data_IF_986732197828
#
_entry.id   IF_986732197828
#
_cell.length_a   1.000
_cell.length_b   1.000
_cell.length_c   1.000
_cell.angle_alpha   90.00
_cell.angle_beta   90.00
_cell.angle_gamma   90.00
#
_symmetry.space_group_name_H-M   'P 1'
#
loop_
_entity.id
_entity.type
_entity.pdbx_description
1 polymer ?
#
# COMPACT_ATOMS: atom_id res chain seq x y z
N UNK A 1 -9.03 -5.50 -0.06
CA UNK A 1 -8.16 -5.36 -1.47
C UNK A 1 -8.82 -4.37 -2.20
N UNK A 2 -8.26 -3.22 -3.07
CA UNK A 2 -8.16 -2.17 -3.66
C UNK A 2 -9.16 -1.75 -4.52
N UNK A 3 -9.86 -0.70 -3.49
CA UNK A 3 -11.20 -0.10 -4.88
C UNK A 3 -10.49 0.70 -5.38
N UNK A 4 -10.68 0.88 -6.85
CA UNK A 4 -10.85 1.39 -8.06
C UNK A 4 -11.64 2.52 -7.99
N UNK A 5 -11.64 3.94 -8.30
CA UNK A 5 -10.70 4.54 -8.79
C UNK A 5 -10.01 5.35 -7.72
N UNK A 6 -8.39 4.85 -8.56
CA UNK A 6 -6.95 5.24 -7.88
C UNK A 6 -6.19 6.59 -8.81
N UNK A 7 -5.97 7.36 -8.86
CA UNK A 7 -4.71 8.28 -9.56
C UNK A 7 -3.55 7.25 -8.55
N UNK A 8 -2.18 7.45 -9.85
CA UNK A 8 -1.24 7.21 -8.96
C UNK A 8 -0.74 8.01 -7.44
N UNK A 9 -1.14 9.33 -7.51
CA UNK A 9 -1.13 10.06 -6.03
C UNK A 9 -1.93 9.60 -5.29
N UNK A 10 -2.43 8.28 -4.87
CA UNK A 10 -3.47 8.03 -4.15
C UNK A 10 -2.56 6.83 -3.19
N UNK A 11 -1.82 6.83 -3.68
CA UNK A 11 -0.55 6.13 -2.93
C UNK A 11 0.15 7.07 -1.64
N UNK A 12 -0.48 7.14 -0.46
CA UNK A 12 0.07 8.34 0.36
C UNK A 12 1.69 8.45 0.53
N UNK A 13 2.44 7.67 0.13
CA UNK A 13 4.05 8.03 -0.07
C UNK A 13 4.52 8.29 -0.93
N UNK A 14 3.56 8.28 -2.49
CA UNK A 14 4.08 8.91 -3.44
C UNK A 14 3.83 10.35 -3.77
N UNK A 15 2.80 10.60 -2.95
CA UNK A 15 3.01 12.29 -3.26
C UNK A 15 3.89 13.02 -1.99
N UNK A 16 4.39 12.75 -1.22
CA UNK A 16 5.57 13.55 -0.60
C UNK A 16 6.75 12.86 -1.18
N UNK A 17 7.06 11.61 -2.01
CA UNK A 17 8.05 11.57 -2.23
C UNK A 17 8.31 12.71 -3.56
N UNK A 18 7.50 12.46 -4.37
CA UNK A 18 7.25 13.45 -5.62
C UNK A 18 7.29 15.04 -5.23
N UNK A 19 7.36 15.27 -4.34
CA UNK A 19 7.16 16.89 -3.60
C UNK A 19 5.76 17.49 -4.32
N UNK A 20 4.99 16.97 -4.21
CA UNK A 20 3.60 17.32 -4.59
C UNK A 20 2.84 18.63 -3.97
N UNK A 21 2.92 19.83 -4.39
CA UNK A 21 2.18 20.84 -3.81
C UNK A 21 1.06 20.71 -3.01
N UNK A 22 0.12 19.57 -3.38
CA UNK A 22 -1.43 19.99 -2.65
C UNK A 22 -1.03 18.82 -1.72
N UNK A 23 -0.01 18.85 -1.04
CA UNK A 23 -0.24 17.61 0.09
C UNK A 23 -0.04 18.44 1.15
N UNK A 24 -1.44 18.11 1.99
CA UNK A 24 -1.63 19.05 3.08
C UNK A 24 -1.15 18.92 4.10
N UNK A 25 -1.30 19.37 5.43
CA UNK A 25 -0.34 19.06 6.62
C UNK A 25 -1.21 18.17 7.21
N UNK A 26 -2.75 18.06 6.40
CA UNK A 26 -3.47 16.61 7.15
C UNK A 26 -3.12 15.26 6.89
N UNK A 27 -2.31 15.59 5.79
CA UNK A 27 -1.99 13.86 5.33
C UNK A 27 -0.73 13.19 6.57
N UNK A 28 -0.12 14.49 6.91
CA UNK A 28 1.55 13.92 7.12
C UNK A 28 1.29 12.75 8.53
N UNK A 29 0.28 12.91 9.23
CA UNK A 29 -0.02 11.80 9.96
C UNK A 29 -0.56 10.22 9.65
N UNK A 30 -0.85 10.45 8.10
CA UNK A 30 -1.41 8.86 8.10
C UNK A 30 -0.27 8.83 7.12
N UNK A 31 0.51 9.46 6.59
CA UNK A 31 2.05 9.50 5.75
C UNK A 31 2.97 8.48 6.61
N UNK A 32 3.07 9.09 7.97
CA UNK A 32 3.43 8.05 9.46
C UNK A 32 3.67 7.06 9.54
N UNK A 33 1.67 6.91 9.44
CA UNK A 33 1.72 5.35 9.65
C UNK A 33 1.12 4.59 8.78
N UNK A 34 1.83 4.66 7.39
CA UNK A 34 2.33 4.09 6.42
C UNK A 34 3.24 3.89 6.44
N UNK A 35 3.87 4.67 6.79
CA UNK A 35 5.59 4.09 6.76
C UNK A 35 6.22 3.31 7.95
N UNK A 36 5.40 3.23 9.01
CA UNK A 36 5.50 2.56 10.17
C UNK A 36 5.13 1.48 9.79
N UNK A 37 3.73 1.14 9.27
CA UNK A 37 3.47 0.20 8.99
C UNK A 37 4.18 -0.83 7.73
N UNK A 38 5.00 0.02 6.83
CA UNK A 38 6.00 -0.76 5.64
C UNK A 38 7.18 -1.17 5.88
N UNK A 39 7.54 -0.95 7.64
CA UNK A 39 8.99 -1.07 7.86
C UNK A 39 9.62 0.35 7.72
N UNK A 40 9.56 1.53 7.51
CA UNK A 40 10.10 2.17 7.48
C UNK A 40 10.20 3.12 8.70
N UNK A 41 11.04 2.53 9.75
CA UNK A 41 10.17 3.21 10.39
C UNK A 41 11.16 4.75 11.28
N UNK A 42 12.35 4.97 10.50
CA UNK A 42 12.99 6.13 10.59
C UNK A 42 12.48 7.36 9.58
N UNK A 43 11.87 6.88 8.84
CA UNK A 43 10.75 7.46 7.89
C UNK A 43 9.28 8.31 8.39
N UNK A 44 9.38 7.30 9.11
CA UNK A 44 7.66 7.59 10.51
C UNK A 44 8.21 8.48 11.51
N UNK A 45 9.16 8.00 11.65
CA UNK A 45 10.01 9.20 13.18
C UNK A 45 10.11 10.72 12.42
N UNK A 46 10.82 10.88 11.30
CA UNK A 46 11.17 12.07 11.13
C UNK A 46 10.04 12.25 10.47
N UNK A 47 9.17 11.95 10.07
CA UNK A 47 7.34 12.83 9.38
C UNK A 47 6.82 12.89 10.84
N UNK A 48 6.55 12.24 11.94
CA UNK A 48 5.88 12.29 13.25
C UNK A 48 6.57 13.39 13.25
N UNK A 49 7.66 13.46 13.80
CA UNK A 49 8.42 15.17 14.32
C UNK A 49 7.94 15.81 13.43
N UNK A 50 8.36 16.18 12.74
CA UNK A 50 7.82 17.24 11.68
C UNK A 50 6.71 17.68 11.93
N UNK A 51 6.09 16.91 11.84
CA UNK A 51 4.40 17.16 12.03
C UNK A 51 4.05 17.78 13.29
N UNK A 52 4.49 17.36 14.38
CA UNK A 52 4.56 17.56 16.04
C UNK A 52 5.04 19.22 15.78
N UNK A 53 6.10 19.30 15.34
CA UNK A 53 6.64 20.78 14.98
C UNK A 53 5.49 21.55 14.35
N UNK A 54 5.05 21.32 13.67
CA UNK A 54 4.33 22.22 12.66
C UNK A 54 2.73 22.67 13.12
N UNK A 55 2.07 21.25 13.54
CA UNK A 55 1.02 21.52 14.50
C UNK A 55 1.03 21.27 15.94
N UNK A 56 1.88 20.55 16.45
CA UNK A 56 1.82 20.64 17.66
C UNK A 56 1.53 19.53 18.48
N UNK A 57 1.38 18.91 19.97
CA UNK A 57 1.07 17.80 20.56
C UNK A 57 -0.18 17.58 20.15
N UNK A 58 -0.56 17.02 19.41
CA UNK A 58 -2.17 16.60 18.88
C UNK A 58 -1.77 14.77 19.40
N UNK A 59 -2.86 14.27 20.04
CA UNK A 59 -3.43 13.13 20.61
C UNK A 59 -2.87 11.66 19.19
N UNK A 60 -3.17 12.19 18.57
CA UNK A 60 -2.76 11.03 17.12
C UNK A 60 -1.12 10.89 17.60
N UNK A 61 -0.58 12.13 16.94
CA UNK A 61 0.75 12.20 16.75
C UNK A 61 1.65 11.32 18.14
N UNK A 62 1.46 11.83 19.00
CA UNK A 62 1.94 11.69 20.39
C UNK A 62 1.82 9.27 20.45
N UNK A 63 0.11 8.87 20.10
CA UNK A 63 0.35 7.79 19.90
C UNK A 63 1.13 7.21 19.34
N UNK A 64 1.55 7.97 17.47
CA UNK A 64 2.02 7.31 16.91
C UNK A 64 3.71 7.34 16.98
N UNK A 65 4.21 8.51 17.28
CA UNK A 65 5.66 8.42 18.37
C UNK A 65 5.87 7.45 19.11
N UNK A 66 4.88 7.17 20.38
CA UNK A 66 4.98 6.08 21.09
C UNK A 66 4.97 4.83 20.85
N UNK A 67 3.97 4.48 19.33
CA UNK A 67 4.73 3.06 18.58
C UNK A 67 5.87 3.02 17.96
N UNK A 68 6.38 4.15 17.21
CA UNK A 68 7.36 4.67 16.76
C UNK A 68 8.48 3.91 17.65
N UNK A 69 8.55 4.78 18.82
CA UNK A 69 10.19 4.44 19.45
C UNK A 69 9.68 3.21 19.95
N UNK A 70 8.47 2.42 21.02
CA UNK A 70 8.81 1.18 21.27
C UNK A 70 9.42 -0.10 20.49
N UNK A 71 8.59 0.19 18.94
CA UNK A 71 9.30 -0.90 17.88
C UNK A 71 10.61 -0.59 17.84
N UNK A 72 11.29 0.79 17.77
CA UNK A 72 12.86 1.30 18.12
C UNK A 72 13.48 0.13 19.50
N UNK A 73 12.63 0.13 20.25
CA UNK A 73 13.31 -0.41 21.35
C UNK A 73 13.57 0.65 22.86
N UNK A 74 13.34 1.95 22.37
CA UNK A 74 13.35 2.79 22.97
C UNK A 74 12.56 3.36 23.85
N UNK A 75 11.70 2.39 24.91
CA UNK A 75 10.83 2.48 25.61
C UNK A 75 11.43 3.73 26.80
N UNK A 76 12.21 4.63 26.96
CA UNK A 76 12.37 5.65 27.72
C UNK A 76 11.25 6.88 26.87
N UNK A 77 11.89 6.78 25.86
CA UNK A 77 10.96 7.53 24.78
C UNK A 77 9.96 7.06 24.57
N UNK A 78 9.09 6.10 24.51
CA UNK A 78 8.12 5.60 24.50
C UNK A 78 7.39 5.98 25.43
N UNK A 79 7.69 5.86 26.82
CA UNK A 79 7.10 6.38 28.36
C UNK A 79 6.58 7.71 28.01
N UNK A 80 7.53 8.50 26.96
CA UNK A 80 7.14 10.00 27.47
C UNK A 80 6.01 10.77 26.64
N UNK A 81 5.81 10.06 25.31
CA UNK A 81 4.63 9.99 25.07
C UNK A 81 2.84 9.86 25.77
N UNK A 82 3.07 8.45 25.90
CA UNK A 82 2.77 8.16 26.87
C UNK A 82 1.72 9.11 28.33
N UNK A 83 3.31 9.56 28.83
CA UNK A 83 3.07 10.27 30.19
C UNK A 83 2.04 11.64 29.14
N UNK A 84 2.42 12.51 28.55
CA UNK A 84 1.71 12.76 27.77
C UNK A 84 0.18 12.97 27.93
N UNK A 85 -0.19 11.73 26.95
CA UNK A 85 -1.28 10.94 26.67
C UNK A 85 -2.37 10.83 27.70
N UNK A 86 -1.78 10.48 28.88
CA UNK A 86 -2.20 9.98 29.83
C UNK A 86 -2.71 11.18 31.04
N UNK A 87 -2.97 12.59 30.29
CA UNK A 87 -3.57 13.88 30.67
C UNK A 87 -5.06 13.99 29.29
N UNK A 88 -4.62 13.47 28.62
CA UNK A 88 -6.06 13.44 27.28
C UNK A 88 -6.84 12.76 28.47
N UNK A 89 -8.26 13.56 27.23
CA UNK A 89 -9.46 13.26 27.58
C UNK A 89 -10.04 11.62 26.70
N UNK A 90 -9.66 11.91 26.03
CA UNK A 90 -10.04 10.65 24.89
C UNK A 90 -9.11 9.40 24.93
N UNK A 91 -7.33 9.71 25.05
CA UNK A 91 -6.96 8.39 24.97
C UNK A 91 -5.78 8.27 26.53
N UNK A 92 -6.17 8.62 27.79
CA UNK A 92 -5.44 9.26 28.94
C UNK A 92 -5.72 7.37 29.39
N UNK A 93 -7.14 7.06 29.58
CA UNK A 93 -7.42 5.84 30.02
C UNK A 93 -6.16 4.70 29.39
N UNK A 94 -6.12 5.05 27.68
CA UNK A 94 -5.42 3.93 26.70
C UNK A 94 -3.83 4.03 27.36
N UNK A 95 -3.34 5.03 27.24
CA UNK A 95 -1.80 5.82 27.65
C UNK A 95 -1.62 5.11 28.53
N UNK A 96 -2.40 4.76 30.13
CA UNK A 96 -2.36 4.33 31.48
C UNK A 96 -2.17 3.40 31.52
N UNK A 97 -3.08 2.55 31.16
CA UNK A 97 -2.64 0.87 30.46
C UNK A 97 -1.81 0.82 29.81
N UNK A 98 -1.27 1.45 28.51
CA UNK A 98 0.23 0.77 27.92
C UNK A 98 1.04 0.68 29.30
N UNK A 99 1.24 2.51 29.75
CA UNK A 99 2.36 2.72 30.89
C UNK A 99 2.60 0.95 31.42
N UNK A 100 1.67 0.91 32.14
CA UNK A 100 1.37 -0.36 33.20
C UNK A 100 1.96 -1.73 32.36
N UNK A 101 1.58 -1.95 31.31
CA UNK A 101 2.10 -2.59 30.47
C UNK A 101 3.81 -2.84 30.22
N UNK A 102 4.49 -1.37 30.10
CA UNK A 102 5.63 -1.37 29.68
C UNK A 102 6.70 -1.45 31.43
N UNK A 103 5.48 -1.49 32.65
CA UNK A 103 6.24 -2.22 33.70
C UNK A 103 6.49 -3.41 33.79
N UNK A 104 5.57 -3.90 33.42
CA UNK A 104 6.00 -5.46 33.42
C UNK A 104 6.64 -6.01 32.42
N UNK A 105 6.47 -5.42 30.76
CA UNK A 105 7.04 -6.08 29.81
C UNK A 105 7.82 -4.43 29.24
N UNK A 106 9.12 -3.97 29.40
CA UNK A 106 9.56 -2.85 29.02
C UNK A 106 9.67 -3.09 27.61
N UNK A 107 9.88 -4.31 26.72
CA UNK A 107 9.57 -3.96 25.17
C UNK A 107 8.87 -4.50 24.53
N UNK A 108 7.52 -4.76 25.46
CA UNK A 108 6.11 -5.35 24.50
C UNK A 108 5.79 -6.35 23.97
N UNK A 109 7.18 -7.68 24.09
CA UNK A 109 6.96 -8.41 23.42
C UNK A 109 5.70 -9.37 23.20
N UNK A 110 4.96 -9.25 24.34
CA UNK A 110 3.48 -10.03 24.10
C UNK A 110 2.67 -9.10 23.60
N UNK A 111 3.31 -8.21 23.32
CA UNK A 111 2.06 -6.94 22.13
C UNK A 111 2.01 -7.43 20.87
N UNK A 112 0.96 -7.92 20.08
CA UNK A 112 0.62 -8.84 18.87
C UNK A 112 0.64 -6.95 17.95
N UNK A 113 0.46 -6.03 17.88
CA UNK A 113 0.59 -4.55 17.43
C UNK A 113 2.20 -4.37 17.42
N UNK A 114 3.06 -4.32 18.59
CA UNK A 114 4.17 -3.87 18.53
C UNK A 114 5.01 -5.11 17.71
N UNK A 115 4.46 -6.15 18.17
CA UNK A 115 5.36 -7.26 17.47
C UNK A 115 5.05 -7.49 16.02
N UNK A 116 4.26 -7.24 15.46
CA UNK A 116 3.69 -7.34 14.02
C UNK A 116 4.51 -6.13 13.42
N UNK A 117 4.75 -4.99 14.07
CA UNK A 117 5.40 -3.80 13.65
C UNK A 117 6.59 -3.82 13.48
N UNK A 118 7.44 -4.65 14.86
CA UNK A 118 8.63 -4.91 14.91
C UNK A 118 9.31 -6.25 13.69
N UNK A 119 8.31 -7.38 12.80
CA UNK A 119 8.20 -7.87 12.42
C UNK A 119 9.02 -7.51 10.72
N UNK A 120 7.96 -6.26 10.66
CA UNK A 120 8.30 -5.82 9.32
C UNK A 120 9.17 -4.69 9.54
N UNK A 121 10.22 -4.14 10.22
CA UNK A 121 10.65 -3.21 10.66
C UNK A 121 12.45 -3.20 9.88
N UNK A 122 12.69 -2.45 9.39
CA UNK A 122 14.34 -2.47 8.64
C UNK A 122 15.07 -2.17 9.55
N UNK A 123 16.02 -3.06 9.39
CA UNK A 123 17.48 -2.87 10.09
C UNK A 123 18.58 -1.60 10.02
N UNK A 124 18.63 -1.47 8.44
CA UNK A 124 19.16 -0.49 7.97
C UNK A 124 18.86 0.12 7.06
N UNK A 125 19.04 1.56 7.53
CA UNK A 125 18.65 3.16 6.73
C UNK A 125 19.02 2.56 5.70
N UNK A 126 18.01 2.81 4.52
CA UNK A 126 17.92 2.89 2.81
C UNK A 126 18.67 3.78 2.58
N UNK A 127 20.10 3.51 2.43
CA UNK A 127 21.22 4.61 1.93
C UNK A 127 21.19 4.34 0.29
N UNK A 128 20.43 3.41 0.02
CA UNK A 128 20.33 3.12 -1.39
C UNK A 128 18.66 3.55 -2.34
N UNK A 129 18.98 3.14 -3.52
CA UNK A 129 17.89 4.08 -4.61
C UNK A 129 16.76 4.83 -4.01
N UNK A 130 17.33 6.19 -4.90
CA UNK A 130 16.13 7.68 -4.56
C UNK A 130 14.18 7.32 -5.14
N UNK A 131 14.20 6.10 -5.85
CA UNK A 131 12.92 5.89 -6.41
C UNK A 131 12.20 4.86 -5.28
N UNK A 132 10.55 5.45 -5.58
CA UNK A 132 9.73 4.90 -4.32
C UNK A 132 9.97 3.54 -4.68
N UNK A 133 9.63 3.02 -5.97
CA UNK A 133 9.54 1.51 -6.72
C UNK A 133 11.31 1.14 -6.11
N UNK A 134 12.29 1.64 -6.23
CA UNK A 134 13.13 0.67 -5.23
C UNK A 134 12.96 0.54 -3.93
N UNK A 135 12.54 1.40 -3.11
CA UNK A 135 12.80 1.61 -1.73
C UNK A 135 11.70 0.33 -1.94
N UNK A 136 10.30 0.42 -2.27
CA UNK A 136 9.43 -0.95 -1.86
C UNK A 136 10.05 -2.45 -2.56
N UNK A 137 10.94 -2.26 -3.19
CA UNK A 137 11.82 -3.55 -4.13
C UNK A 137 12.31 -3.48 -2.75
N UNK A 138 12.90 -3.17 -1.99
CA UNK A 138 13.96 -3.33 -1.21
C UNK A 138 13.14 -3.86 0.34
N UNK A 139 12.23 -3.56 0.38
CA UNK A 139 11.15 -3.97 1.91
C UNK A 139 10.63 -5.37 0.95
N UNK A 140 10.61 -5.76 0.03
CA UNK A 140 10.73 -7.47 -0.44
C UNK A 140 11.63 -8.30 0.26
N UNK A 141 12.24 -7.94 1.04
CA UNK A 141 13.72 -9.30 1.22
C UNK A 141 12.84 -9.60 2.91
N UNK A 142 11.94 -8.75 3.00
CA UNK A 142 11.35 -9.44 4.26
C UNK A 142 9.53 -9.64 3.55
N UNK A 143 9.79 -11.06 4.22
CA UNK A 143 8.25 -12.13 3.46
C UNK A 143 7.43 -12.07 4.52
N UNK A 144 7.47 -11.30 5.78
CA UNK A 144 6.31 -11.00 6.03
C UNK A 144 5.96 -9.80 5.81
N UNK A 145 6.32 -8.71 4.90
CA UNK A 145 6.22 -7.37 4.83
C UNK A 145 5.24 -7.33 3.78
N UNK A 146 4.00 -7.66 3.52
CA UNK A 146 2.86 -8.25 2.84
C UNK A 146 2.33 -6.12 2.54
N UNK A 147 2.36 -5.38 3.07
CA UNK A 147 2.08 -4.35 2.81
C UNK A 147 3.20 -3.92 1.95
N UNK A 148 4.36 -4.12 1.50
CA UNK A 148 5.23 -3.78 1.11
C UNK A 148 5.01 -4.31 -0.84
N UNK A 149 4.66 -5.66 -0.77
CA UNK A 149 3.99 -6.09 -1.55
C UNK A 149 3.13 -5.32 -2.22
N UNK A 150 1.75 -5.55 -1.26
CA UNK A 150 1.01 -4.89 -2.12
C UNK A 150 0.86 -3.48 -2.46
N UNK A 151 1.49 -2.79 -1.98
CA UNK A 151 2.30 -1.28 -2.53
C UNK A 151 2.85 -1.23 -3.77
N UNK A 152 3.76 -2.18 -3.92
CA UNK A 152 4.19 -2.16 -4.90
C UNK A 152 3.48 -2.51 -6.22
N UNK A 153 3.35 -3.73 -5.77
CA UNK A 153 1.63 -4.01 -6.99
C UNK A 153 0.99 -3.52 -6.95
N UNK A 154 0.41 -2.09 -6.00
CA UNK A 154 -0.09 -1.20 -6.34
C UNK A 154 -0.15 -0.12 -7.56
N UNK A 155 1.70 0.04 -7.70
CA UNK A 155 2.29 0.97 -7.76
C UNK A 155 2.53 0.65 -9.63
N UNK A 156 2.84 -0.48 -9.51
CA UNK A 156 2.62 -1.57 -11.13
C UNK A 156 1.53 -1.06 -11.49
N UNK A 157 0.67 -1.25 -11.25
CA UNK A 157 -1.19 -1.34 -11.51
C UNK A 157 -1.38 0.16 -12.21
N UNK A 158 -1.02 1.12 -11.50
CA UNK A 158 -0.90 2.90 -11.26
C UNK A 158 0.06 3.11 -12.19
N UNK A 159 1.10 2.45 -13.10
CA UNK A 159 1.87 3.08 -13.88
C UNK A 159 1.69 2.01 -15.05
N UNK A 160 0.93 1.29 -14.81
CA UNK A 160 0.33 0.28 -16.62
C UNK A 160 1.55 -0.86 -16.42
N UNK A 161 2.61 -0.53 -15.80
CA UNK A 161 3.85 -1.85 -15.70
C UNK A 161 3.60 -2.94 -15.54
N UNK A 162 2.72 -4.03 -16.31
CA UNK A 162 1.98 -4.95 -16.20
C UNK A 162 3.07 -6.01 -16.29
N UNK A 163 4.19 -6.12 -16.97
CA UNK A 163 5.13 -6.98 -17.05
C UNK A 163 5.86 -6.98 -15.55
N UNK A 164 5.98 -6.14 -15.20
CA UNK A 164 6.59 -6.05 -13.38
C UNK A 164 5.26 -6.62 -12.56
N UNK A 165 4.43 -6.52 -13.05
CA UNK A 165 3.19 -7.35 -12.08
C UNK A 165 3.21 -9.01 -12.44
N UNK A 166 3.47 -9.46 -13.17
CA UNK A 166 3.51 -10.88 -13.86
C UNK A 166 5.11 -11.22 -13.04
N UNK A 167 6.41 -10.35 -13.17
CA UNK A 167 7.59 -11.08 -12.37
C UNK A 167 7.03 -10.92 -11.39
N UNK A 168 6.21 -10.39 -10.19
CA UNK A 168 6.11 -10.73 -8.86
C UNK A 168 5.00 -11.90 -8.19
N UNK A 169 4.70 -12.20 -9.32
CA UNK A 169 3.41 -13.37 -8.58
C UNK A 169 3.88 -14.24 -7.92
N UNK A 170 5.10 -14.84 -8.32
CA UNK A 170 5.66 -15.65 -6.43
C UNK A 170 5.33 -15.45 -5.70
N UNK A 171 5.76 -14.15 -5.67
CA UNK A 171 5.42 -13.62 -3.70
C UNK A 171 4.02 -13.78 -3.41
N UNK A 172 2.35 -14.53 -4.14
CA UNK A 172 1.52 -14.28 -3.48
C UNK A 172 1.90 -15.73 -2.58
N UNK A 173 2.64 -16.89 -2.67
CA UNK A 173 3.00 -17.67 -1.89
C UNK A 173 3.90 -17.13 -0.39
N UNK A 174 4.24 -16.02 -0.31
CA UNK A 174 4.76 -15.69 0.79
C UNK A 174 3.58 -14.96 2.20
N UNK A 175 2.59 -14.57 1.55
CA UNK A 175 1.23 -14.05 2.25
C UNK A 175 0.29 -14.76 2.05
N UNK A 176 0.22 -15.73 2.33
CA UNK A 176 -1.30 -16.69 2.37
C UNK A 176 -2.41 -16.49 1.35
N UNK A 177 -2.00 -15.90 0.20
CA UNK A 177 -3.05 -15.66 -0.79
C UNK A 177 -4.33 -16.58 -1.21
N UNK A 178 -5.62 -16.15 -1.13
CA UNK A 178 -6.00 -18.11 -0.87
C UNK A 178 -6.89 -17.81 -2.37
N UNK A 179 -6.40 -16.86 -3.05
CA UNK A 179 -6.65 -16.71 -4.82
C UNK A 179 -6.26 -15.42 -4.79
N UNK A 180 -6.28 -14.91 -6.57
CA UNK A 180 -5.29 -13.80 -7.27
C UNK A 180 -6.22 -12.81 -7.18
N UNK A 181 -6.00 -11.72 -6.51
CA UNK A 181 -6.56 -10.44 -6.90
C UNK A 181 -7.28 -10.34 -7.72
N UNK A 182 -8.80 -9.95 -8.36
CA UNK A 182 -9.39 -9.35 -9.46
C UNK A 182 -8.53 -8.66 -10.62
N UNK A 183 -7.51 -7.07 -10.10
CA UNK A 183 -7.42 -6.06 -10.76
C UNK A 183 -5.95 -7.06 -11.51
N UNK A 184 -5.10 -7.93 -10.78
CA UNK A 184 -4.20 -8.71 -11.06
C UNK A 184 -3.95 -9.87 -11.61
N UNK A 185 -5.47 -10.37 -11.74
CA UNK A 185 -6.06 -11.17 -12.71
C UNK A 185 -6.15 -10.34 -14.26
N UNK A 186 -6.75 -9.43 -14.44
CA UNK A 186 -7.40 -8.67 -15.11
C UNK A 186 -5.52 -8.03 -15.61
N UNK A 187 -4.88 -7.61 -14.97
CA UNK A 187 -3.53 -7.17 -15.52
C UNK A 187 -2.50 -8.31 -16.26
N UNK A 188 -2.89 -9.66 -15.63
CA UNK A 188 -2.28 -10.86 -15.91
C UNK A 188 -2.86 -11.11 -17.34
N UNK A 189 -4.46 -10.72 -17.49
CA UNK A 189 -4.93 -11.70 -18.74
C UNK A 189 -4.71 -10.55 -20.14
N UNK A 190 -4.20 -9.42 -19.70
CA UNK A 190 -3.61 -8.03 -20.64
C UNK A 190 -2.69 -8.40 -20.84
N UNK A 191 -1.63 -8.86 -20.23
CA UNK A 191 -0.10 -9.30 -20.60
C UNK A 191 0.00 -10.89 -21.58
N UNK A 192 -0.76 -11.74 -21.07
CA UNK A 192 -0.63 -12.70 -22.56
C UNK A 192 -1.35 -11.98 -23.27
N UNK A 193 -2.49 -11.60 -23.21
CA UNK A 193 -2.83 -11.40 -24.75
C UNK A 193 -1.86 -10.51 -25.67
N UNK A 194 -1.37 -9.29 -24.92
CA UNK A 194 -0.23 -8.64 -25.27
C UNK A 194 1.23 -8.97 -25.87
N UNK A 195 1.73 -10.60 -24.90
CA UNK A 195 2.39 -11.69 -25.50
C UNK A 195 2.59 -12.08 -26.57
N UNK A 196 3.36 -11.62 -27.13
CA UNK A 196 3.61 -12.64 -28.61
C UNK A 196 4.30 -13.77 -29.03
N UNK A 197 5.21 -14.00 -27.75
CA UNK A 197 5.79 -15.58 -27.41
C UNK A 197 5.34 -16.84 -27.42
N UNK A 198 3.64 -16.39 -27.07
CA UNK A 198 2.69 -17.26 -26.28
C UNK A 198 3.39 -18.35 -24.83
N UNK A 199 4.58 -17.86 -24.39
CA UNK A 199 4.95 -18.34 -23.04
C UNK A 199 3.61 -18.13 -22.10
N UNK A 200 3.14 -19.10 -21.10
CA UNK A 200 2.31 -19.02 -20.38
C UNK A 200 2.96 -18.49 -19.22
N UNK A 201 2.21 -17.62 -18.30
CA UNK A 201 2.58 -16.71 -17.00
C UNK A 201 2.64 -18.39 -16.22
N UNK A 202 3.62 -18.86 -15.33
CA UNK A 202 3.61 -19.60 -14.31
C UNK A 202 3.12 -18.80 -12.88
N UNK A 203 1.75 -18.76 -12.59
CA UNK A 203 1.11 -18.99 -11.54
C UNK A 203 0.37 -20.29 -10.58
N UNK A 204 1.86 -21.09 -10.20
CA UNK A 204 1.94 -21.88 -9.81
C UNK A 204 0.56 -22.73 -9.69
N UNK A 205 0.18 -23.08 -8.13
CA UNK A 205 -0.97 -23.33 -8.56
C UNK A 205 -2.55 -22.98 -8.79
N UNK A 206 -2.05 -21.64 -8.40
CA UNK A 206 -3.30 -20.68 -8.46
C UNK A 206 -4.09 -20.52 -9.63
N UNK A 207 -5.36 -19.69 -10.42
CA UNK A 207 -5.89 -19.81 -11.51
C UNK A 207 -6.50 -18.58 -11.61
N UNK A 208 -6.80 -18.14 -12.93
CA UNK A 208 -7.53 -16.88 -13.27
C UNK A 208 -9.06 -17.17 -12.91
N UNK A 209 -9.55 -16.66 -12.45
CA UNK A 209 -11.08 -16.53 -12.54
C UNK A 209 -11.72 -16.85 -13.73
N UNK A 210 -12.60 -17.89 -13.96
CA UNK A 210 -13.49 -17.94 -15.29
C UNK A 210 -14.44 -16.46 -15.39
N UNK A 211 -14.76 -16.16 -14.51
CA UNK A 211 -15.47 -14.57 -14.45
C UNK A 211 -14.69 -13.53 -15.51
N UNK A 212 -13.41 -13.22 -14.84
CA UNK A 212 -12.19 -12.42 -15.33
C UNK A 212 -12.14 -12.87 -16.37
N UNK A 213 -12.04 -14.22 -17.13
CA UNK A 213 -11.39 -14.45 -18.51
C UNK A 213 -12.87 -13.91 -19.37
N UNK A 214 -14.24 -14.05 -18.60
CA UNK A 214 -15.34 -13.45 -19.51
C UNK A 214 -16.00 -12.54 -19.74
N UNK A 215 -15.56 -12.05 -18.68
CA UNK A 215 -15.38 -10.19 -18.72
C UNK A 215 -14.23 -9.33 -19.68
N UNK A 216 -12.97 -9.83 -19.68
CA UNK A 216 -12.16 -9.86 -20.64
C UNK A 216 -12.67 -10.06 -22.21
N UNK A 217 -13.24 -11.37 -22.41
CA UNK A 217 -14.15 -11.71 -23.44
C UNK A 217 -15.03 -10.69 -24.44
N UNK A 218 -15.75 -10.14 -23.43
CA UNK A 218 -16.75 -9.10 -23.58
C UNK A 218 -16.13 -8.01 -23.54
N UNK A 219 -15.79 -7.21 -22.69
CA UNK A 219 -14.37 -6.34 -22.99
C UNK A 219 -14.46 -6.04 -24.39
N UNK A 220 -13.64 -7.28 -24.59
CA UNK A 220 -12.87 -7.06 -26.06
C UNK A 220 -13.37 -7.32 -27.33
N UNK A 221 -14.82 -7.99 -27.04
CA UNK A 221 -16.12 -7.93 -28.23
C UNK A 221 -16.01 -6.57 -28.41
N UNK A 222 -16.51 -5.53 -27.50
CA UNK A 222 -17.31 -4.54 -27.52
C UNK A 222 -16.26 -3.73 -28.42
N UNK A 223 -14.86 -3.65 -27.48
CA UNK A 223 -13.98 -2.37 -28.68
C UNK A 223 -13.71 -2.72 -30.36
N UNK A 224 -13.84 -4.03 -30.02
CA UNK A 224 -13.55 -5.03 -31.46
C UNK A 224 -14.71 -4.30 -32.74
N UNK A 225 -16.10 -4.13 -31.44
CA UNK A 225 -17.44 -4.04 -32.63
C UNK A 225 -16.98 -2.59 -33.45
N UNK A 226 -16.51 -1.61 -32.22
CA UNK A 226 -16.02 -0.44 -32.22
C UNK A 226 -15.29 -0.32 -33.37
N UNK A 227 -14.50 -1.22 -34.27
CA UNK A 227 -13.21 -0.86 -34.46
C UNK A 227 -12.22 -0.27 -34.42
N UNK A 228 -12.23 -0.71 -32.80
CA UNK A 228 -11.02 -0.20 -31.58
C UNK A 228 -11.28 1.19 -31.73
N UNK A 229 -12.43 1.81 -32.23
CA UNK A 229 -12.18 2.91 -32.06
C UNK A 229 -12.36 3.50 -30.54
N UNK A 230 -11.86 3.36 -29.37
CA UNK A 230 -11.66 4.36 -28.60
C UNK A 230 -12.80 5.17 -27.86
N UNK A 231 -12.92 6.02 -28.90
CA UNK A 231 -13.62 7.26 -28.38
C UNK A 231 -15.21 6.65 -28.52
N UNK A 232 -15.54 6.08 -29.57
CA UNK A 232 -17.01 5.93 -29.40
C UNK A 232 -17.34 4.64 -29.18
N UNK A 233 -16.22 3.71 -28.21
CA UNK A 233 -16.37 2.16 -27.43
C UNK A 233 -16.67 3.04 -25.83
N UNK A 234 -16.17 4.28 -25.49
CA UNK A 234 -15.97 4.64 -24.26
C UNK A 234 -17.40 4.54 -23.41
N UNK A 235 -18.49 5.02 -23.64
CA UNK A 235 -19.58 5.00 -23.40
C UNK A 235 -20.42 3.85 -23.14
N UNK A 236 -19.76 2.70 -23.96
CA UNK A 236 -20.81 1.42 -23.61
C UNK A 236 -19.71 0.43 -22.85
N UNK A 237 -18.88 1.07 -23.24
CA UNK A 237 -17.66 0.60 -21.24
C UNK A 237 -17.65 0.75 -20.56
N UNK A 238 -18.28 1.91 -20.51
CA UNK A 238 -17.94 2.69 -18.63
C UNK A 238 -18.96 2.43 -18.02
N UNK A 239 -20.24 1.71 -18.88
CA UNK A 239 -21.51 1.63 -18.17
C UNK A 239 -20.86 0.29 -16.92
N UNK A 240 -20.30 -0.20 -17.47
CA UNK A 240 -20.08 -1.85 -16.91
C UNK A 240 -18.76 -2.44 -16.69
N UNK A 241 -17.76 -1.13 -16.89
CA UNK A 241 -16.43 -1.73 -16.95
C UNK A 241 -15.52 -0.75 -16.27
N UNK A 242 -16.06 0.51 -16.09
CA UNK A 242 -14.93 1.39 -15.21
C UNK A 242 -14.56 1.18 -14.29
N UNK A 243 -14.97 0.12 -13.47
CA UNK A 243 -14.34 0.02 -12.11
C UNK A 243 -13.30 -1.02 -12.53
N UNK A 244 -12.78 -1.83 -13.32
CA UNK A 244 -11.98 -2.65 -14.41
C UNK A 244 -10.28 -2.18 -14.72
N UNK A 245 -9.64 -3.02 -14.45
CA UNK A 245 -8.14 -2.48 -14.74
C UNK A 245 -8.27 -2.69 -16.51
N UNK A 246 -9.01 -3.34 -16.75
CA UNK A 246 -9.01 -3.64 -18.56
C UNK A 246 -9.22 -2.14 -18.82
N UNK A 247 -10.58 -1.47 -18.54
CA UNK A 247 -10.95 0.39 -18.92
C UNK A 247 -9.84 0.90 -18.29
N UNK A 248 -8.95 0.61 -17.24
CA UNK A 248 -8.23 1.85 -17.11
C UNK A 248 -6.88 1.40 -17.86
N UNK A 249 -6.40 0.63 -18.20
CA UNK A 249 -5.37 0.51 -19.00
C UNK A 249 -5.35 0.76 -20.27
N UNK A 250 -6.70 0.51 -20.98
CA UNK A 250 -6.91 1.10 -22.45
C UNK A 250 -7.38 2.55 -22.41
N UNK A 251 -8.10 3.61 -21.63
CA UNK A 251 -8.36 4.56 -21.18
C UNK A 251 -7.55 5.88 -20.38
N UNK A 252 -6.66 5.38 -19.70
CA UNK A 252 -5.46 6.42 -19.03
C UNK A 252 -6.39 6.88 -18.00
N UNK A 253 -7.95 6.13 -17.36
CA UNK A 253 -9.01 6.80 -16.02
C UNK A 253 -9.88 5.62 -16.14
N UNK A 254 -10.53 5.58 -14.77
CA UNK A 254 -11.39 4.82 -14.56
C UNK A 254 -12.78 5.48 -13.31
N UNK A 255 -13.67 5.11 -13.29
CA UNK A 255 -14.79 5.78 -12.57
C UNK A 255 -15.48 6.06 -13.81
N UNK A 256 -17.12 6.13 -13.11
CA UNK A 256 -17.85 6.88 -14.67
C UNK A 256 -17.55 8.54 -14.95
N UNK A 257 -17.62 8.61 -15.71
CA UNK A 257 -17.35 10.30 -15.76
C UNK A 257 -18.23 10.86 -15.62
N UNK A 258 -18.76 11.97 -14.44
CA UNK A 258 -19.62 12.66 -14.25
C UNK A 258 -19.60 14.04 -14.91
#
# INVERSE_FOLDING_TARGET
MFSYPQKLRALISLGFLTLDKSFLLADLPRLSDTFIQLGLVNNAEHTAMETMELIGEYPAILRQLFFIYIVKGNTMAAKVYLNALSKDFVYGKWAKRYLRNLEEDPLMSTDKEISDLRSVMVDTDHVGSFTFEGILQSLMDNKKNRMAFEYLMAYYLLSMQIEKIVQNIHHFEDFNYSAIPRHYEEAIIIYTYANKTGEKVNLNDRKISPETVQNFNRFFNILKSYNWNKQLAINSLSRDYSDSYFFYYTFGFSGVRK
#
